data_IF_035623040647
#
_entry.id   IF_035623040647
#
_cell.length_a   1.000
_cell.length_b   1.000
_cell.length_c   1.000
_cell.angle_alpha   90.00
_cell.angle_beta   90.00
_cell.angle_gamma   90.00
#
_symmetry.space_group_name_H-M   'P 1'
#
loop_
_entity.id
_entity.type
_entity.pdbx_description
1 polymer ?
#
# COMPACT_ATOMS: atom_id res chain seq x y z
N UNK A 1 -83.78 -78.23 25.18
CA UNK A 1 -83.54 -77.67 23.95
C UNK A 1 -83.70 -76.21 24.25
N UNK A 2 -82.90 -75.58 23.98
CA UNK A 2 -82.72 -73.79 24.16
C UNK A 2 -82.49 -73.30 22.96
N UNK A 3 -82.31 -72.04 22.55
CA UNK A 3 -81.45 -71.31 22.03
C UNK A 3 -82.01 -69.83 22.90
N UNK A 4 -81.01 -69.31 23.65
CA UNK A 4 -79.59 -68.56 23.45
C UNK A 4 -80.23 -67.27 22.91
N UNK A 5 -79.64 -66.22 23.86
CA UNK A 5 -79.92 -64.78 23.43
C UNK A 5 -78.59 -64.68 22.42
N UNK A 6 -78.40 -63.51 21.75
CA UNK A 6 -77.42 -62.98 20.74
C UNK A 6 -77.49 -61.96 21.66
N UNK A 7 -76.24 -61.69 21.97
CA UNK A 7 -75.44 -60.80 22.59
C UNK A 7 -74.13 -60.13 21.45
N UNK A 8 -74.72 -58.91 20.79
CA UNK A 8 -74.04 -58.21 19.34
C UNK A 8 -72.91 -57.78 20.50
N UNK A 9 -71.10 -58.47 20.10
CA UNK A 9 -70.23 -57.76 20.86
C UNK A 9 -69.78 -56.85 19.37
N UNK A 10 -69.77 -55.56 19.75
CA UNK A 10 -69.15 -54.50 18.81
C UNK A 10 -68.06 -54.77 19.62
N UNK A 11 -66.80 -54.83 18.05
CA UNK A 11 -65.33 -55.06 18.00
C UNK A 11 -65.01 -53.29 17.70
N UNK A 12 -63.71 -52.87 18.71
CA UNK A 12 -63.59 -51.36 18.00
C UNK A 12 -62.70 -52.03 17.17
N UNK A 13 -63.57 -50.83 15.69
CA UNK A 13 -62.03 -51.26 14.65
C UNK A 13 -61.13 -50.16 14.80
N UNK A 14 -60.08 -50.69 14.95
CA UNK A 14 -59.18 -49.33 14.51
C UNK A 14 -58.67 -48.87 13.42
N UNK A 15 -59.55 -48.13 13.31
CA UNK A 15 -59.13 -47.80 11.54
C UNK A 15 -57.46 -46.60 11.61
N UNK A 16 -57.13 -47.43 11.31
CA UNK A 16 -55.87 -47.22 10.53
C UNK A 16 -56.08 -45.88 9.71
N UNK A 17 -55.53 -44.56 10.56
CA UNK A 17 -55.47 -43.21 9.83
C UNK A 17 -54.62 -43.35 8.80
N UNK A 18 -54.49 -44.04 7.57
CA UNK A 18 -53.79 -44.35 6.83
C UNK A 18 -54.61 -43.45 5.27
N UNK A 19 -54.79 -42.31 5.67
CA UNK A 19 -55.35 -41.51 4.24
C UNK A 19 -54.83 -40.17 3.76
N UNK A 20 -54.22 -39.13 4.66
CA UNK A 20 -54.19 -37.87 4.62
C UNK A 20 -52.60 -37.19 4.68
N UNK A 21 -51.74 -38.43 5.02
CA UNK A 21 -50.35 -37.50 5.18
C UNK A 21 -49.13 -37.88 4.14
N UNK A 22 -49.90 -37.96 3.15
CA UNK A 22 -49.07 -38.39 1.64
C UNK A 22 -48.47 -37.03 0.91
N UNK A 23 -49.40 -36.01 0.83
CA UNK A 23 -48.83 -34.92 0.33
C UNK A 23 -47.72 -34.12 0.87
N UNK A 24 -47.42 -33.92 2.38
CA UNK A 24 -46.88 -32.96 3.12
C UNK A 24 -45.21 -33.59 3.01
N UNK A 25 -45.28 -35.12 2.96
CA UNK A 25 -43.35 -35.43 3.22
C UNK A 25 -43.20 -35.13 2.03
N UNK A 26 -43.72 -35.00 0.63
CA UNK A 26 -42.74 -34.47 -0.38
C UNK A 26 -42.52 -33.05 -0.05
N UNK A 27 -43.34 -32.01 0.57
CA UNK A 27 -43.06 -30.88 0.44
C UNK A 27 -41.53 -30.51 1.23
N UNK A 28 -41.97 -31.44 2.36
CA UNK A 28 -40.53 -31.53 3.53
C UNK A 28 -39.62 -31.92 3.22
N UNK A 29 -39.43 -32.96 1.71
CA UNK A 29 -38.16 -33.43 1.38
C UNK A 29 -37.57 -32.45 0.44
N UNK A 30 -38.65 -32.06 -0.30
CA UNK A 30 -38.64 -30.80 -1.58
C UNK A 30 -37.59 -29.54 -0.61
N UNK A 31 -38.07 -28.97 0.68
CA UNK A 31 -37.63 -28.14 1.17
C UNK A 31 -35.91 -28.68 1.82
N UNK A 32 -35.77 -29.82 2.73
CA UNK A 32 -34.53 -30.53 2.63
C UNK A 32 -33.97 -30.10 1.62
N UNK A 33 -34.01 -30.62 -0.09
CA UNK A 33 -33.10 -30.65 -0.45
C UNK A 33 -32.90 -28.94 -1.14
N UNK A 34 -33.54 -28.38 -0.96
CA UNK A 34 -33.36 -26.58 -1.27
C UNK A 34 -32.73 -26.48 -0.55
N UNK A 35 -32.66 -26.83 0.75
CA UNK A 35 -31.48 -26.45 2.27
C UNK A 35 -30.36 -27.02 1.62
N UNK A 36 -30.45 -27.63 1.57
CA UNK A 36 -29.31 -28.64 1.22
C UNK A 36 -27.82 -28.11 0.18
N UNK A 37 -28.85 -28.08 -1.15
CA UNK A 37 -28.57 -27.22 -2.47
C UNK A 37 -27.85 -25.88 -2.10
N UNK A 38 -29.07 -24.90 -1.32
CA UNK A 38 -28.59 -23.56 -0.57
C UNK A 38 -27.05 -23.50 0.10
N UNK A 39 -26.95 -24.59 0.82
CA UNK A 39 -25.52 -24.90 1.90
C UNK A 39 -24.69 -25.22 0.68
N UNK A 40 -24.94 -26.13 -0.04
CA UNK A 40 -23.97 -26.32 -1.14
C UNK A 40 -23.50 -25.49 -2.32
N UNK A 41 -24.21 -24.66 -2.57
CA UNK A 41 -24.02 -23.39 -3.35
C UNK A 41 -23.08 -22.08 -2.33
N UNK A 42 -23.43 -21.85 -1.24
CA UNK A 42 -22.49 -21.06 -0.15
C UNK A 42 -21.48 -21.45 0.27
N UNK A 43 -21.01 -22.68 0.57
CA UNK A 43 -19.97 -23.81 0.38
C UNK A 43 -19.11 -23.45 -0.81
N UNK A 44 -19.31 -23.61 -2.00
CA UNK A 44 -18.74 -23.53 -3.05
C UNK A 44 -18.42 -22.10 -3.46
N UNK A 45 -19.29 -21.38 -3.29
CA UNK A 45 -18.76 -19.77 -3.26
C UNK A 45 -17.90 -19.18 -2.72
N UNK A 46 -17.73 -19.80 -1.04
CA UNK A 46 -16.79 -19.40 -0.18
C UNK A 46 -15.37 -19.58 -0.33
N UNK A 47 -15.67 -21.25 -0.93
CA UNK A 47 -13.92 -21.66 -1.45
C UNK A 47 -13.85 -20.79 -2.52
N UNK A 48 -14.47 -20.63 -3.49
CA UNK A 48 -13.93 -20.07 -4.46
C UNK A 48 -13.38 -18.68 -4.09
N UNK A 49 -13.99 -17.91 -3.34
CA UNK A 49 -13.53 -16.54 -2.72
C UNK A 49 -12.06 -16.93 -1.91
N UNK A 50 -12.26 -17.92 -1.32
CA UNK A 50 -10.94 -18.53 -0.45
C UNK A 50 -9.94 -18.69 -1.35
N UNK A 51 -9.84 -19.50 -2.63
CA UNK A 51 -8.93 -19.57 -3.35
C UNK A 51 -8.61 -18.15 -4.40
N UNK A 52 -9.37 -17.66 -4.90
CA UNK A 52 -9.36 -16.32 -5.70
C UNK A 52 -8.33 -15.34 -4.09
N UNK A 53 -8.68 -15.44 -3.11
CA UNK A 53 -8.04 -14.17 -2.20
C UNK A 53 -6.48 -15.32 -2.00
N UNK A 54 -6.27 -16.09 -1.60
CA UNK A 54 -5.09 -17.22 -1.89
C UNK A 54 -4.07 -16.88 -3.03
N UNK A 55 -4.87 -17.07 -4.17
CA UNK A 55 -3.95 -16.49 -5.49
C UNK A 55 -3.64 -14.84 -5.54
N UNK A 56 -4.30 -14.04 -5.08
CA UNK A 56 -4.21 -12.62 -4.88
C UNK A 56 -2.86 -12.29 -3.98
N UNK A 57 -2.97 -13.03 -2.77
CA UNK A 57 -1.94 -12.95 -1.57
C UNK A 57 -0.39 -13.55 -2.47
N UNK A 58 -0.49 -14.58 -2.90
CA UNK A 58 0.55 -15.21 -3.87
C UNK A 58 0.87 -13.85 -4.89
N UNK A 59 0.57 -13.75 -5.50
CA UNK A 59 0.55 -12.98 -6.42
C UNK A 59 1.03 -11.05 -6.20
N UNK A 60 0.74 -11.05 -5.03
CA UNK A 60 1.55 -10.15 -4.32
C UNK A 60 2.73 -9.90 -3.97
N UNK A 61 2.94 -11.20 -3.06
CA UNK A 61 4.10 -11.46 -3.03
C UNK A 61 5.10 -11.61 -4.01
N UNK A 62 4.62 -12.50 -4.85
CA UNK A 62 5.65 -12.68 -6.18
C UNK A 62 6.03 -11.20 -6.87
N UNK A 63 4.92 -10.36 -7.19
CA UNK A 63 5.23 -9.04 -7.32
C UNK A 63 5.95 -8.02 -6.72
N UNK A 64 6.24 -8.15 -5.64
CA UNK A 64 7.05 -7.81 -4.43
C UNK A 64 8.62 -7.89 -4.35
N UNK A 65 9.01 -9.42 -5.21
CA UNK A 65 9.97 -9.97 -5.10
C UNK A 65 10.33 -9.69 -5.98
N UNK A 66 9.69 -9.63 -7.30
CA UNK A 66 10.02 -9.36 -8.83
C UNK A 66 10.38 -7.75 -9.01
N UNK A 67 9.92 -6.90 -7.78
CA UNK A 67 10.26 -5.69 -7.77
C UNK A 67 11.87 -5.61 -6.95
N UNK A 68 11.84 -6.30 -6.39
CA UNK A 68 12.90 -6.57 -5.73
C UNK A 68 13.95 -6.82 -6.19
N UNK A 69 13.95 -7.79 -7.06
CA UNK A 69 15.03 -8.57 -8.49
C UNK A 69 14.77 -7.21 -8.68
N UNK A 70 14.14 -6.85 -9.45
CA UNK A 70 14.84 -5.73 -10.78
C UNK A 70 16.05 -5.01 -10.30
N UNK A 71 15.28 -4.09 -8.62
CA UNK A 71 16.15 -3.11 -8.07
C UNK A 71 17.73 -3.82 -7.56
N UNK A 72 18.13 -4.91 -7.75
CA UNK A 72 19.08 -5.35 -7.47
C UNK A 72 19.92 -5.56 -8.50
N UNK A 73 19.31 -6.20 -9.50
CA UNK A 73 19.85 -6.17 -11.09
C UNK A 73 20.02 -5.02 -11.64
N UNK A 74 19.63 -3.77 -11.17
CA UNK A 74 20.02 -2.28 -12.38
C UNK A 74 20.49 -2.02 -11.14
N UNK A 75 20.98 -2.34 -9.90
CA UNK A 75 22.14 -1.89 -9.02
C UNK A 75 23.47 -2.15 -9.63
N UNK A 76 23.41 -4.12 -10.02
CA UNK A 76 24.73 -4.50 -10.81
C UNK A 76 24.84 -4.20 -11.85
N UNK A 77 23.82 -4.38 -12.72
CA UNK A 77 24.04 -3.10 -14.62
C UNK A 77 24.65 -1.74 -13.93
N UNK A 78 24.39 -0.85 -13.06
CA UNK A 78 25.17 0.12 -12.59
C UNK A 78 26.37 0.09 -12.33
N UNK A 79 26.65 -0.56 -11.55
CA UNK A 79 28.11 -1.19 -11.18
C UNK A 79 28.85 -1.61 -11.97
N UNK A 80 28.43 -2.52 -12.76
CA UNK A 80 29.63 -3.07 -13.94
C UNK A 80 29.57 -1.86 -14.99
N UNK A 81 28.84 -1.09 -15.38
CA UNK A 81 28.73 0.27 -16.54
C UNK A 81 29.54 1.57 -15.48
N UNK A 82 29.69 1.43 -14.45
CA UNK A 82 30.67 2.35 -13.06
C UNK A 82 31.96 1.88 -13.89
N UNK A 83 32.20 0.31 -13.71
CA UNK A 83 33.49 -0.51 -13.75
C UNK A 83 34.00 -0.06 -14.73
N UNK A 84 33.31 -0.11 -15.96
CA UNK A 84 33.83 -0.51 -16.93
C UNK A 84 34.37 1.15 -17.96
N UNK A 85 33.54 2.38 -17.28
CA UNK A 85 33.55 3.48 -17.61
C UNK A 85 35.02 4.32 -16.42
N UNK A 86 35.60 3.34 -15.54
CA UNK A 86 36.92 3.78 -14.90
C UNK A 86 38.04 4.08 -15.79
N UNK A 87 37.79 2.91 -17.03
CA UNK A 87 39.04 3.23 -18.23
C UNK A 87 38.65 3.85 -19.31
N UNK A 88 37.31 4.72 -19.55
CA UNK A 88 37.32 5.36 -20.60
C UNK A 88 37.46 6.41 -20.82
N UNK A 89 38.14 7.18 -21.63
CA UNK A 89 38.90 8.57 -21.73
C UNK A 89 38.28 9.68 -21.52
N UNK A 90 38.39 10.64 -20.80
CA UNK A 90 37.93 11.90 -20.22
C UNK A 90 37.05 12.72 -21.45
N UNK A 91 35.66 13.10 -21.26
CA UNK A 91 34.70 13.54 -21.38
C UNK A 91 34.24 12.38 -22.02
N UNK A 92 33.81 11.32 -21.95
CA UNK A 92 32.76 10.15 -22.21
C UNK A 92 32.58 9.91 -20.89
N UNK A 93 31.10 10.11 -20.67
CA UNK A 93 30.46 10.22 -19.48
C UNK A 93 29.19 9.78 -19.14
N UNK A 94 29.53 8.06 -19.04
CA UNK A 94 28.57 7.34 -18.39
C UNK A 94 27.14 7.63 -17.72
N UNK A 95 27.49 8.56 -16.83
CA UNK A 95 26.25 9.57 -16.16
C UNK A 95 25.13 9.84 -17.31
N UNK A 96 25.50 10.78 -18.61
CA UNK A 96 24.66 10.96 -19.28
C UNK A 96 23.64 10.02 -20.00
N UNK A 97 24.10 8.73 -20.18
CA UNK A 97 23.59 7.49 -20.82
C UNK A 97 23.20 6.44 -19.95
N UNK A 98 23.09 6.50 -18.57
CA UNK A 98 23.27 5.11 -17.51
C UNK A 98 21.85 4.87 -17.66
N UNK A 99 20.92 5.64 -18.30
CA UNK A 99 19.74 5.04 -18.15
C UNK A 99 19.36 4.26 -19.05
N UNK A 100 19.41 4.27 -20.38
CA UNK A 100 19.92 3.43 -21.29
C UNK A 100 21.09 1.98 -21.30
N UNK A 101 21.59 2.60 -20.53
CA UNK A 101 22.83 1.29 -20.14
C UNK A 101 22.02 -0.02 -19.26
N UNK A 102 21.70 0.83 -18.41
CA UNK A 102 20.98 -0.09 -17.51
C UNK A 102 19.87 -0.65 -18.30
N UNK A 103 18.80 -0.11 -18.68
CA UNK A 103 17.74 -0.77 -19.63
C UNK A 103 18.12 -1.51 -21.12
N UNK A 104 19.28 -1.42 -21.46
CA UNK A 104 19.90 -2.69 -22.09
C UNK A 104 20.75 -3.74 -21.25
N UNK A 105 20.84 -3.79 -19.81
CA UNK A 105 21.86 -4.99 -19.71
C UNK A 105 21.07 -5.91 -19.64
N UNK A 106 21.81 -6.92 -19.53
CA UNK A 106 21.21 -8.48 -19.72
C UNK A 106 20.54 -8.56 -18.91
N UNK A 107 21.15 -8.55 -17.45
CA UNK A 107 20.56 -8.63 -15.99
C UNK A 107 18.99 -8.55 -16.33
N UNK A 108 18.13 -7.09 -16.58
CA UNK A 108 17.20 -6.79 -16.98
C UNK A 108 16.14 -7.27 -18.44
N UNK A 109 17.10 -7.78 -18.96
CA UNK A 109 16.36 -8.45 -20.74
C UNK A 109 15.59 -9.34 -19.73
N UNK A 110 14.34 -9.07 -20.52
CA UNK A 110 13.47 -10.30 -20.68
C UNK A 110 12.13 -10.16 -19.31
N UNK A 111 12.96 -9.20 -18.38
CA UNK A 111 12.70 -8.92 -17.40
C UNK A 111 11.37 -8.16 -17.09
N UNK A 112 9.80 -8.42 -16.34
CA UNK A 112 8.38 -7.39 -16.42
C UNK A 112 8.99 -6.02 -15.43
N UNK A 113 9.77 -5.47 -15.63
CA UNK A 113 10.12 -4.35 -15.17
C UNK A 113 10.00 -2.99 -15.67
N UNK A 114 9.63 -1.98 -14.76
CA UNK A 114 9.59 -0.61 -15.38
C UNK A 114 10.58 0.41 -14.65
N UNK A 115 11.55 0.21 -15.02
CA UNK A 115 12.76 1.05 -13.98
C UNK A 115 13.13 2.73 -14.82
N UNK A 116 12.52 3.53 -13.42
CA UNK A 116 13.56 5.15 -14.00
C UNK A 116 14.49 5.44 -12.79
N UNK A 117 15.04 5.75 -13.00
CA UNK A 117 16.14 6.31 -12.29
C UNK A 117 16.18 7.68 -12.18
N UNK A 118 16.90 8.64 -10.97
CA UNK A 118 17.52 9.89 -10.95
C UNK A 118 18.58 9.98 -10.33
N UNK A 119 19.18 11.49 -10.58
CA UNK A 119 20.14 11.97 -9.82
C UNK A 119 19.93 12.00 -8.46
N UNK A 120 20.39 11.41 -7.37
CA UNK A 120 20.31 11.81 -5.88
C UNK A 120 20.76 13.57 -6.13
N UNK A 121 21.66 13.54 -6.09
CA UNK A 121 22.75 14.89 -6.44
C UNK A 121 22.37 15.82 -7.34
N UNK A 122 20.94 16.11 -7.87
CA UNK A 122 20.55 16.72 -8.60
C UNK A 122 19.37 17.88 -7.83
N UNK A 123 19.14 17.26 -6.14
CA UNK A 123 18.76 17.81 -5.07
C UNK A 123 19.18 18.57 -4.43
N UNK A 124 19.11 19.70 -4.14
CA UNK A 124 19.65 20.00 -2.61
C UNK A 124 19.10 19.54 -1.59
N UNK A 125 20.18 18.61 -0.49
CA UNK A 125 20.25 18.02 0.31
C UNK A 125 19.31 18.79 1.82
N UNK A 126 18.21 18.94 1.84
CA UNK A 126 17.37 20.10 2.56
C UNK A 126 18.37 19.30 4.17
N UNK A 127 18.73 17.99 4.64
CA UNK A 127 19.14 17.92 5.53
C UNK A 127 20.54 18.42 5.69
N UNK A 128 21.48 18.48 4.93
CA UNK A 128 23.14 19.14 4.97
C UNK A 128 23.13 20.58 4.33
N UNK A 129 21.81 20.86 4.13
CA UNK A 129 22.31 22.01 2.85
C UNK A 129 22.06 23.52 4.24
N UNK A 130 23.13 24.15 3.65
CA UNK A 130 23.75 25.52 5.07
C UNK A 130 22.45 26.27 4.72
N UNK A 131 22.01 27.11 6.05
CA UNK A 131 21.14 28.21 6.37
C UNK A 131 20.86 28.95 5.01
N UNK A 132 21.35 30.07 4.92
CA UNK A 132 22.04 30.46 3.59
C UNK A 132 21.48 29.82 2.45
N UNK A 133 22.33 28.83 1.92
CA UNK A 133 21.72 27.92 0.46
C UNK A 133 20.17 27.90 0.62
N UNK A 134 19.56 27.56 1.84
CA UNK A 134 17.98 27.54 1.83
C UNK A 134 17.12 28.35 2.11
N UNK A 135 17.71 29.83 2.13
CA UNK A 135 17.13 31.29 2.14
C UNK A 135 17.16 31.54 0.81
N UNK A 136 18.31 31.67 0.07
CA UNK A 136 18.50 31.28 -1.39
C UNK A 136 17.47 30.60 -2.22
N UNK A 137 17.15 29.51 -1.96
CA UNK A 137 16.44 28.49 -2.17
C UNK A 137 14.91 29.19 -2.52
N UNK A 138 14.54 29.30 -1.51
CA UNK A 138 13.23 29.71 -0.91
C UNK A 138 12.80 30.82 -1.70
N UNK A 139 14.31 32.19 -2.23
CA UNK A 139 13.64 33.02 -2.55
C UNK A 139 13.41 33.14 -4.23
N UNK A 140 14.60 32.16 -4.63
CA UNK A 140 14.48 31.85 -6.15
C UNK A 140 13.19 31.10 -6.39
N UNK A 141 12.47 30.46 -5.42
CA UNK A 141 11.06 29.98 -5.42
C UNK A 141 9.87 30.88 -5.19
N UNK A 142 10.41 32.39 -5.12
CA UNK A 142 9.29 33.58 -4.97
C UNK A 142 8.47 33.37 -3.58
N UNK A 143 10.25 33.14 -2.76
CA UNK A 143 9.57 33.81 -1.25
C UNK A 143 9.53 34.91 -1.22
N UNK A 144 9.14 35.95 -0.30
CA UNK A 144 9.67 36.97 -0.16
C UNK A 144 11.07 36.57 1.46
N UNK A 145 11.87 37.54 1.25
CA UNK A 145 13.25 37.58 1.82
C UNK A 145 12.68 37.12 3.19
N UNK A 146 11.39 37.83 3.96
CA UNK A 146 11.44 37.33 5.40
C UNK A 146 10.43 35.94 5.65
N UNK A 147 9.90 35.58 4.11
CA UNK A 147 9.46 34.45 4.41
C UNK A 147 10.41 33.20 3.86
N UNK A 148 11.69 33.39 2.89
CA UNK A 148 12.32 32.38 3.01
C UNK A 148 13.24 32.53 4.37
N UNK A 149 13.33 33.30 4.99
CA UNK A 149 14.07 33.30 6.47
C UNK A 149 13.06 32.84 7.23
N UNK A 150 11.55 32.72 7.79
CA UNK A 150 10.74 32.42 8.46
C UNK A 150 11.17 30.61 8.39
N UNK A 151 11.10 30.45 6.50
CA UNK A 151 10.94 29.21 6.18
C UNK A 151 12.64 28.24 6.31
N UNK A 152 13.36 29.14 6.11
CA UNK A 152 14.67 28.50 6.95
C UNK A 152 15.10 27.67 8.18
N UNK A 153 14.61 29.02 9.01
CA UNK A 153 14.25 28.98 10.08
C UNK A 153 13.72 27.81 11.09
N UNK A 154 12.66 27.83 10.31
CA UNK A 154 11.63 26.61 10.41
C UNK A 154 12.42 25.17 10.38
N UNK A 155 13.05 25.61 9.38
CA UNK A 155 13.29 23.66 8.28
C UNK A 155 14.80 23.40 9.97
N UNK A 156 15.65 24.20 10.12
CA UNK A 156 16.55 23.88 11.29
C UNK A 156 16.31 23.79 11.95
N UNK A 157 15.14 24.75 13.40
CA UNK A 157 14.78 24.22 14.19
C UNK A 157 14.09 22.95 14.07
N UNK A 158 13.46 22.33 12.71
CA UNK A 158 13.46 20.92 12.18
C UNK A 158 14.55 19.76 12.41
N UNK A 159 15.79 20.59 12.07
CA UNK A 159 17.02 19.80 12.26
C UNK A 159 17.50 19.72 13.86
N UNK A 160 17.51 20.02 14.55
CA UNK A 160 17.68 20.22 15.97
C UNK A 160 17.47 19.50 16.63
N UNK A 161 18.45 19.42 17.78
CA UNK A 161 17.95 18.34 18.84
C UNK A 161 17.25 19.25 20.30
N UNK A 162 17.46 20.69 19.68
CA UNK A 162 16.70 21.71 20.91
C UNK A 162 15.88 21.98 20.72
N UNK A 163 15.30 22.76 21.86
CA UNK A 163 13.83 23.42 22.01
C UNK A 163 13.76 24.83 21.60
N UNK A 164 14.80 25.30 21.38
CA UNK A 164 15.10 26.33 21.63
C UNK A 164 14.64 27.30 20.20
N UNK A 165 13.78 28.32 19.49
CA UNK A 165 13.33 28.69 18.55
C UNK A 165 14.14 30.01 17.95
N UNK A 166 14.49 29.46 16.76
CA UNK A 166 14.93 30.52 16.57
C UNK A 166 14.19 32.01 16.27
N UNK A 167 14.63 33.24 15.73
CA UNK A 167 14.24 34.49 15.50
C UNK A 167 13.18 34.84 14.30
N UNK A 168 13.16 34.03 13.65
CA UNK A 168 12.05 33.75 12.37
C UNK A 168 11.62 32.12 12.53
N UNK A 169 11.83 31.27 13.30
CA UNK A 169 11.31 29.93 13.46
C UNK A 169 10.19 30.08 14.16
N UNK A 170 9.13 29.80 13.49
CA UNK A 170 7.50 29.49 14.24
C UNK A 170 7.10 28.47 14.26
N UNK A 171 7.72 27.44 14.75
CA UNK A 171 7.71 26.23 15.38
C UNK A 171 7.05 26.29 17.13
N UNK A 172 5.45 25.96 16.71
CA UNK A 172 5.25 26.12 18.19
C UNK A 172 5.20 24.95 18.83
N UNK A 173 6.33 25.01 20.06
CA UNK A 173 5.76 23.40 20.71
C UNK A 173 4.97 22.52 20.99
N UNK A 174 3.44 22.74 20.68
CA UNK A 174 2.65 21.78 20.57
C UNK A 174 3.09 20.79 19.02
N UNK A 175 3.29 21.78 18.26
CA UNK A 175 3.62 20.65 17.30
C UNK A 175 4.84 19.65 17.22
N UNK A 176 5.68 19.58 17.74
CA UNK A 176 6.61 18.72 18.60
C UNK A 176 6.42 17.71 19.31
N UNK A 177 5.77 18.05 20.26
CA UNK A 177 4.42 16.92 20.93
C UNK A 177 3.57 16.47 20.30
N UNK A 178 3.82 16.10 19.18
CA UNK A 178 3.22 15.21 18.38
C UNK A 178 3.80 14.99 16.94
N UNK A 179 5.04 14.76 16.95
CA UNK A 179 6.09 14.41 16.33
C UNK A 179 6.86 12.89 17.42
N UNK A 180 7.18 11.74 16.08
CA UNK A 180 8.19 10.88 17.07
C UNK A 180 9.30 11.62 17.53
N UNK A 181 9.82 11.26 18.75
CA UNK A 181 11.05 12.08 19.52
C UNK A 181 12.50 11.63 18.42
N UNK A 182 12.97 13.07 18.50
CA UNK A 182 14.03 13.48 17.86
C UNK A 182 15.33 13.25 17.31
N UNK A 183 15.23 11.51 17.91
CA UNK A 183 16.78 10.70 17.63
C UNK A 183 17.07 10.27 16.24
N UNK A 184 15.91 10.48 15.19
CA UNK A 184 15.79 10.75 13.62
C UNK A 184 15.16 11.61 13.28
N UNK A 185 15.76 13.18 13.18
CA UNK A 185 15.38 14.30 12.25
C UNK A 185 16.04 14.58 11.28
N UNK A 186 15.95 13.44 10.69
CA UNK A 186 16.10 13.59 9.06
C UNK A 186 15.03 13.26 8.41
N UNK A 187 14.89 14.07 7.14
CA UNK A 187 13.47 13.71 6.51
C UNK A 187 13.73 11.95 5.28
N UNK A 188 13.72 11.32 6.39
CA UNK A 188 13.62 10.08 5.58
C UNK A 188 12.98 9.96 3.93
N UNK A 189 12.29 10.76 3.87
CA UNK A 189 11.29 10.66 2.20
C UNK A 189 10.69 12.18 2.07
N UNK A 190 11.22 12.68 0.39
CA UNK A 190 10.47 14.09 0.17
C UNK A 190 8.89 14.11 0.74
N UNK A 191 7.92 13.10 0.81
CA UNK A 191 6.66 12.75 0.62
C UNK A 191 6.42 13.37 2.31
N UNK A 192 6.98 13.49 3.12
CA UNK A 192 6.70 14.09 4.63
C UNK A 192 6.90 15.66 4.82
N UNK A 193 7.27 16.30 3.84
CA UNK A 193 7.59 17.51 3.52
C UNK A 193 5.82 17.98 3.38
N UNK A 194 4.77 17.42 3.82
CA UNK A 194 3.30 17.60 3.85
C UNK A 194 2.80 18.09 4.64
N UNK A 195 3.53 17.88 6.17
CA UNK A 195 2.92 18.09 7.36
C UNK A 195 3.79 19.10 7.75
N UNK A 196 3.02 20.57 7.32
CA UNK A 196 3.27 22.04 8.21
C UNK A 196 1.89 22.81 8.04
N UNK A 197 1.38 23.14 9.24
CA UNK A 197 0.20 23.49 9.27
C UNK A 197 -0.02 24.61 9.86
N UNK A 198 -0.89 26.00 8.82
CA UNK A 198 -1.07 27.18 8.57
C UNK A 198 -1.59 28.00 7.70
N UNK A 199 -1.43 27.63 6.03
CA UNK A 199 -2.36 27.68 5.18
C UNK A 199 -2.03 25.87 4.46
N UNK A 200 -3.20 25.79 3.03
CA UNK A 200 -3.73 24.42 2.22
C UNK A 200 -2.08 24.08 2.07
N UNK A 201 -1.38 24.52 1.76
CA UNK A 201 -0.11 23.80 1.62
C UNK A 201 1.19 24.42 1.40
N UNK A 202 2.11 24.27 2.23
CA UNK A 202 3.57 24.63 1.98
C UNK A 202 4.00 24.67 0.82
N UNK A 203 4.17 23.65 -0.54
CA UNK A 203 3.96 23.90 -1.70
C UNK A 203 2.87 23.39 -2.47
N UNK A 204 2.83 24.48 -3.09
CA UNK A 204 1.90 24.21 -4.59
C UNK A 204 2.56 22.52 -5.40
N UNK A 205 1.59 21.78 -4.87
CA UNK A 205 1.68 20.23 -5.76
C UNK A 205 2.05 20.68 -7.43
N UNK A 206 3.31 21.01 -7.66
CA UNK A 206 4.19 21.35 -9.28
C UNK A 206 4.53 19.58 -9.05
N UNK A 207 3.99 18.57 -9.54
CA UNK A 207 4.35 17.76 -9.89
C UNK A 207 5.49 17.72 -10.75
N UNK A 208 6.09 19.39 -10.82
CA UNK A 208 7.42 19.88 -11.34
C UNK A 208 8.92 19.59 -10.33
N UNK A 209 8.57 20.27 -9.01
CA UNK A 209 9.40 19.17 -8.56
C UNK A 209 9.70 18.92 -7.79
N UNK A 210 9.09 17.49 -7.98
CA UNK A 210 9.87 15.77 -7.89
C UNK A 210 10.07 15.50 -9.19
N UNK A 211 10.09 16.05 -10.00
CA UNK A 211 10.65 15.47 -11.78
C UNK A 211 12.00 15.19 -11.51
#
# INVERSE_FOLDING_TARGET
MTPRASGRGARPRVSGAAGERGGFALVSVLWILVGLAALGLAANLAARQAVAAARNRADLAASAWRAEACVERARAAIHDALWEARHEPPGATVWGRLDGVVAGSPGLAGMACALQMRAAGAALDVNAAPDETLRRLFVALGRSPAGADSLADALADWRDEDDAPRPAGAVPRRLRATAPSPTRASWSACGDSTRCRGSTRCFPPSPAACR
#
